data_IF_188020132302
#
_entry.id   IF_188020132302
#
_cell.length_a   1.000
_cell.length_b   1.000
_cell.length_c   1.000
_cell.angle_alpha   90.00
_cell.angle_beta   90.00
_cell.angle_gamma   90.00
#
_symmetry.space_group_name_H-M   'P 1'
#
loop_
_entity.id
_entity.type
_entity.pdbx_description
1 polymer ?
#
# COMPACT_ATOMS: atom_id res chain seq x y z
N UNK A 1 -3.03 -8.66 -2.80
CA UNK A 1 -3.25 -8.74 -4.32
C UNK A 1 -4.62 -9.08 -4.92
N UNK A 2 -5.30 -7.77 -5.55
CA UNK A 2 -7.14 -9.00 -6.14
C UNK A 2 -6.07 -9.12 -7.37
N UNK A 3 -7.16 -10.72 -8.09
CA UNK A 3 -7.19 -11.17 -9.13
C UNK A 3 -8.24 -10.29 -9.64
N UNK A 4 -7.84 -9.77 -11.54
CA UNK A 4 -8.10 -9.37 -12.02
C UNK A 4 -9.46 -8.92 -12.32
N UNK A 5 -10.38 -10.36 -12.14
CA UNK A 5 -12.13 -10.68 -12.10
C UNK A 5 -12.61 -9.99 -10.74
N UNK A 6 -12.26 -9.87 -10.02
CA UNK A 6 -12.73 -9.71 -8.86
C UNK A 6 -11.91 -7.89 -8.38
N UNK A 7 -11.69 -7.21 -9.23
CA UNK A 7 -10.89 -5.85 -9.19
C UNK A 7 -12.47 -4.65 -8.90
N UNK A 8 -12.51 -3.69 -8.44
CA UNK A 8 -13.27 -2.95 -7.77
C UNK A 8 -14.60 -3.01 -7.52
N UNK A 9 -14.44 -4.14 -6.63
CA UNK A 9 -15.60 -4.70 -5.69
C UNK A 9 -15.25 -4.71 -4.63
N UNK A 10 -14.38 -3.72 -3.74
CA UNK A 10 -14.23 -3.18 -2.75
C UNK A 10 -13.13 -4.43 -1.74
N UNK A 11 -13.09 -5.41 -2.23
CA UNK A 11 -12.36 -6.23 -1.99
C UNK A 11 -11.01 -6.02 -1.21
N UNK A 12 -9.91 -4.97 -2.53
CA UNK A 12 -9.21 -3.76 -1.43
C UNK A 12 -9.29 -3.38 -0.48
N UNK A 13 -10.11 -2.45 -0.43
CA UNK A 13 -10.34 -1.75 1.14
C UNK A 13 -10.78 -2.84 2.22
N UNK A 14 -11.40 -3.77 1.65
CA UNK A 14 -11.85 -4.65 3.09
C UNK A 14 -10.52 -5.56 3.71
N UNK A 15 -9.62 -5.85 2.59
CA UNK A 15 -8.32 -6.30 3.26
C UNK A 15 -7.18 -5.70 3.61
N UNK A 16 -7.42 -4.40 3.17
CA UNK A 16 -6.79 -2.75 3.59
C UNK A 16 -7.13 -2.93 5.06
N UNK A 17 -8.13 -2.77 5.56
CA UNK A 17 -8.75 -2.44 6.51
C UNK A 17 -8.42 -3.67 7.87
N UNK A 18 -8.82 -5.04 7.19
CA UNK A 18 -8.44 -6.22 8.30
C UNK A 18 -7.59 -6.18 8.42
N UNK A 19 -5.96 -5.98 7.21
CA UNK A 19 -4.77 -6.15 7.61
C UNK A 19 -4.22 -4.68 8.69
N UNK A 20 -4.91 -3.93 8.44
CA UNK A 20 -4.89 -2.77 9.53
C UNK A 20 -5.29 -3.13 11.17
N UNK A 21 -6.32 -3.81 11.16
CA UNK A 21 -6.75 -4.11 12.29
C UNK A 21 -5.98 -4.85 13.31
N UNK A 22 -5.33 -6.30 12.40
CA UNK A 22 -4.72 -7.09 13.13
C UNK A 22 -3.16 -6.26 13.26
N UNK A 23 -2.61 -5.12 12.84
CA UNK A 23 -1.47 -4.10 13.04
C UNK A 23 -1.92 -3.33 14.53
N UNK A 24 -3.01 -2.65 14.83
CA UNK A 24 -3.64 -2.26 15.74
C UNK A 24 -3.51 -3.15 17.05
N UNK A 25 -4.07 -4.32 16.77
CA UNK A 25 -4.09 -5.11 17.55
C UNK A 25 -2.93 -5.61 18.62
N UNK A 26 -1.87 -5.57 17.76
CA UNK A 26 -0.03 -5.81 17.53
C UNK A 26 0.53 -4.60 18.49
N UNK A 27 -0.12 -3.30 18.12
CA UNK A 27 0.63 -1.94 18.42
C UNK A 27 2.33 -2.29 17.74
N UNK A 28 1.30 -1.78 16.29
CA UNK A 28 2.46 -2.31 14.96
C UNK A 28 2.42 -1.29 13.97
N UNK A 29 3.56 -0.90 13.59
CA UNK A 29 3.01 -0.09 12.26
C UNK A 29 3.47 -0.27 10.82
N UNK A 30 2.21 -0.25 10.09
CA UNK A 30 2.46 -0.62 8.63
C UNK A 30 2.96 0.22 7.62
N UNK A 31 4.02 -0.29 6.74
CA UNK A 31 4.37 0.19 5.44
C UNK A 31 4.24 -0.38 4.51
N UNK A 32 4.00 0.16 3.02
CA UNK A 32 3.64 0.02 2.33
C UNK A 32 4.16 0.57 1.04
N UNK A 33 4.64 0.15 0.17
CA UNK A 33 4.87 0.73 -1.54
C UNK A 33 3.81 0.81 -2.37
N UNK A 34 3.44 2.07 -2.73
CA UNK A 34 2.10 2.19 -3.66
C UNK A 34 2.61 2.93 -5.02
N UNK A 35 1.78 2.86 -5.96
CA UNK A 35 1.36 3.76 -7.12
C UNK A 35 0.77 4.82 -7.39
N UNK A 36 1.30 6.29 -7.77
CA UNK A 36 0.13 7.27 -7.42
C UNK A 36 -1.31 7.29 -7.57
N UNK A 37 -1.79 6.28 -8.20
CA UNK A 37 -3.52 6.09 -7.94
C UNK A 37 -3.68 5.09 -7.36
N UNK A 38 -3.20 4.82 -5.80
CA UNK A 38 -3.48 4.37 -5.48
C UNK A 38 -3.74 5.07 -3.94
N UNK A 39 -2.95 6.09 -3.97
CA UNK A 39 -2.76 7.63 -3.31
C UNK A 39 -3.82 8.04 -2.34
N UNK A 40 -5.26 8.33 -3.52
CA UNK A 40 -6.27 8.83 -2.43
C UNK A 40 -6.92 7.72 -1.38
N UNK A 41 -7.38 6.68 -1.76
CA UNK A 41 -7.70 5.73 -1.35
C UNK A 41 -6.82 5.37 -0.07
N UNK A 42 -5.31 5.05 -0.01
CA UNK A 42 -4.57 5.00 0.72
C UNK A 42 -4.42 5.72 2.05
N UNK A 43 -4.49 7.35 1.59
CA UNK A 43 -4.83 7.97 2.50
C UNK A 43 -5.92 8.52 3.31
N UNK A 44 -7.45 7.97 2.73
CA UNK A 44 -8.11 7.75 3.48
C UNK A 44 -8.49 6.58 4.32
N UNK A 45 -7.46 5.87 4.15
CA UNK A 45 -7.40 4.95 5.36
C UNK A 45 -5.86 4.98 6.27
N UNK A 46 -5.92 6.52 6.44
CA UNK A 46 -4.99 7.27 7.56
C UNK A 46 -3.58 6.56 7.38
N UNK A 47 -2.91 6.27 5.84
CA UNK A 47 -1.39 6.38 5.47
C UNK A 47 -1.15 7.55 5.25
N UNK A 48 0.42 7.79 5.95
CA UNK A 48 1.22 9.43 5.26
C UNK A 48 2.66 8.66 4.41
N UNK A 49 2.32 9.32 3.19
CA UNK A 49 3.43 8.55 2.54
C UNK A 49 4.35 9.89 2.37
N UNK A 50 5.67 9.81 2.31
CA UNK A 50 6.89 10.19 1.85
C UNK A 50 6.98 9.98 0.62
N UNK A 51 7.43 11.55 -0.20
CA UNK A 51 7.98 11.46 -1.98
C UNK A 51 8.17 10.32 -2.34
N UNK A 52 7.95 10.56 -3.62
CA UNK A 52 8.28 9.39 -4.78
C UNK A 52 9.69 8.82 -4.77
N UNK A 53 9.63 7.81 -4.41
CA UNK A 53 11.30 7.02 -5.14
C UNK A 53 11.37 5.98 -6.47
N UNK A 54 12.44 6.56 -7.08
CA UNK A 54 12.33 5.56 -7.82
C UNK A 54 12.96 3.83 -7.64
N UNK A 55 12.52 2.89 -8.29
CA UNK A 55 11.76 1.55 -7.75
C UNK A 55 12.93 1.14 -8.92
N UNK A 56 14.30 0.48 -8.89
CA UNK A 56 14.33 -0.61 -10.06
C UNK A 56 14.25 -2.06 -9.78
N UNK A 57 13.78 -2.24 -10.47
CA UNK A 57 12.98 -4.22 -10.34
C UNK A 57 14.07 -4.48 -11.22
N UNK A 58 14.99 -5.70 -11.27
CA UNK A 58 15.20 -6.26 -12.11
C UNK A 58 14.83 -7.57 -12.08
N UNK A 59 13.46 -7.88 -13.06
CA UNK A 59 13.14 -8.80 -13.77
C UNK A 59 14.32 -9.48 -14.09
N UNK A 60 14.15 -11.09 -14.65
CA UNK A 60 15.01 -12.02 -14.51
C UNK A 60 16.38 -11.96 -16.22
N UNK A 61 16.05 -11.12 -17.39
CA UNK A 61 16.40 -10.54 -18.54
C UNK A 61 16.62 -9.31 -18.09
N UNK A 62 15.63 -8.11 -17.78
CA UNK A 62 15.45 -7.08 -17.64
C UNK A 62 15.44 -6.05 -16.36
N UNK A 63 16.43 -4.84 -16.60
CA UNK A 63 16.00 -4.12 -15.15
C UNK A 63 14.55 -2.88 -16.25
N UNK A 64 13.61 -3.19 -15.58
CA UNK A 64 12.78 -1.96 -15.93
C UNK A 64 12.12 -0.87 -14.90
N UNK A 65 12.80 0.19 -15.35
CA UNK A 65 12.42 1.18 -14.71
C UNK A 65 10.70 1.13 -14.51
N UNK A 66 10.36 1.05 -13.29
CA UNK A 66 9.21 1.29 -12.83
C UNK A 66 8.73 2.70 -12.87
N UNK A 67 7.08 2.99 -12.67
CA UNK A 67 6.86 4.02 -12.43
C UNK A 67 7.23 4.33 -10.83
N UNK A 68 6.80 5.74 -11.13
CA UNK A 68 7.38 6.11 -9.66
C UNK A 68 6.76 6.02 -8.17
N UNK A 69 7.26 5.46 -7.36
CA UNK A 69 6.88 4.14 -6.58
C UNK A 69 6.61 5.36 -4.98
N UNK A 70 5.76 5.74 -4.58
CA UNK A 70 5.50 5.87 -3.08
C UNK A 70 5.45 5.05 -2.11
N UNK A 71 5.99 5.66 -1.22
CA UNK A 71 6.20 4.61 0.12
C UNK A 71 5.57 5.36 1.32
N UNK A 72 4.54 4.57 2.15
CA UNK A 72 3.38 4.83 2.77
C UNK A 72 3.57 4.25 4.03
N UNK A 73 3.51 4.90 5.71
CA UNK A 73 3.24 4.26 6.38
C UNK A 73 2.07 4.69 7.25
N UNK A 74 2.34 3.98 7.97
CA UNK A 74 0.25 4.28 8.73
C UNK A 74 0.74 3.46 10.36
N UNK A 75 0.49 4.24 11.45
CA UNK A 75 0.77 4.06 12.74
C UNK A 75 -0.31 3.13 13.31
N UNK A 76 0.21 2.54 14.62
CA UNK A 76 -1.13 1.98 14.96
C UNK A 76 -2.23 3.04 16.18
N UNK A 77 -3.61 2.44 15.85
CA UNK A 77 -4.21 2.97 16.61
C UNK A 77 -4.62 2.63 18.28
N UNK A 78 -4.47 3.49 18.88
CA UNK A 78 -4.78 3.13 20.42
C UNK A 78 -6.35 4.07 20.83
N UNK A 79 -6.83 2.90 21.37
CA UNK A 79 -8.18 3.07 21.49
C UNK A 79 -7.93 4.06 23.05
#
# INVERSE_FOLDING_TARGET
>A
MIIPGFQNMGHASWLTRHCNDIADHADRKIFLAARASSLPRLRALRFEFVGPRETHIKDSEREVELPKTWFGMRHAERD
#
